data_IF_790530072008
#
_entry.id   IF_790530072008
#
_cell.length_a   1.000
_cell.length_b   1.000
_cell.length_c   1.000
_cell.angle_alpha   90.00
_cell.angle_beta   90.00
_cell.angle_gamma   90.00
#
_symmetry.space_group_name_H-M   'P 1'
#
loop_
_entity.id
_entity.type
_entity.pdbx_description
1 polymer ?
#
# COMPACT_ATOMS: atom_id res chain seq x y z
N UNK A 1 -3.79 -12.88 -26.31
CA UNK A 1 -4.57 -12.91 -25.40
C UNK A 1 -4.07 -12.47 -23.97
N UNK A 2 -4.86 -10.79 -23.42
CA UNK A 2 -4.56 -10.07 -22.88
C UNK A 2 -5.34 -10.13 -21.12
N UNK A 3 -4.50 -10.00 -20.13
CA UNK A 3 -5.11 -10.38 -18.83
C UNK A 3 -3.85 -9.33 -18.23
N UNK A 4 -3.87 -9.20 -16.72
CA UNK A 4 -3.46 -8.05 -15.87
C UNK A 4 -4.15 -8.03 -14.05
N UNK A 5 -3.20 -8.08 -13.09
CA UNK A 5 -3.83 -8.43 -11.57
C UNK A 5 -4.58 -6.81 -11.84
N UNK A 6 -5.54 -6.50 -11.73
CA UNK A 6 -5.79 -5.07 -11.58
C UNK A 6 -6.10 -4.63 -10.26
N UNK A 7 -6.28 -5.35 -8.94
CA UNK A 7 -6.47 -5.47 -7.77
C UNK A 7 -5.62 -6.37 -6.97
N UNK A 8 -5.56 -5.53 -5.63
CA UNK A 8 -5.08 -6.38 -4.53
C UNK A 8 -5.72 -6.02 -3.33
N UNK A 9 -6.93 -7.18 -3.10
CA UNK A 9 -7.83 -6.38 -1.74
C UNK A 9 -6.54 -6.18 -0.34
N UNK A 10 -6.97 -5.46 0.47
CA UNK A 10 -6.10 -4.89 1.89
C UNK A 10 -7.32 -4.79 2.96
N UNK A 11 -7.28 -5.68 3.43
CA UNK A 11 -8.28 -5.86 4.61
C UNK A 11 -8.27 -4.92 5.51
N UNK A 12 -9.16 -3.88 5.86
CA UNK A 12 -8.90 -2.74 7.01
C UNK A 12 -10.00 -3.16 7.50
N UNK A 13 -10.02 -2.32 9.24
CA UNK A 13 -11.17 -2.18 9.69
C UNK A 13 -12.41 -0.94 9.52
N UNK A 14 -11.95 0.23 9.07
CA UNK A 14 -12.68 1.13 8.73
C UNK A 14 -12.56 1.75 7.46
N UNK A 15 -13.56 2.18 6.63
CA UNK A 15 -12.92 2.62 4.89
C UNK A 15 -12.33 4.03 5.41
N UNK A 16 -12.78 5.30 5.76
CA UNK A 16 -11.83 6.32 5.79
C UNK A 16 -10.74 6.23 6.51
N UNK A 17 -10.81 5.69 7.49
CA UNK A 17 -9.25 5.91 8.12
C UNK A 17 -8.47 5.31 7.48
N UNK A 18 -8.74 4.14 6.38
CA UNK A 18 -8.03 3.30 5.66
C UNK A 18 -7.51 4.59 4.18
N UNK A 19 -8.60 5.28 3.79
CA UNK A 19 -8.33 6.11 3.02
C UNK A 19 -7.63 7.36 3.33
N UNK A 20 -7.85 8.02 4.82
CA UNK A 20 -6.74 8.98 5.03
C UNK A 20 -5.51 8.66 5.21
N UNK A 21 -5.50 7.29 5.96
CA UNK A 21 -3.69 7.34 5.55
C UNK A 21 -3.33 7.00 4.12
N UNK A 22 -3.51 6.30 3.59
CA UNK A 22 -3.19 6.07 2.23
C UNK A 22 -3.43 7.49 0.87
N UNK A 23 -4.11 8.28 1.53
CA UNK A 23 -4.14 9.31 0.70
C UNK A 23 -3.42 10.70 1.42
N UNK A 24 -3.40 11.03 2.37
CA UNK A 24 -2.82 11.70 3.35
C UNK A 24 -1.23 11.48 3.71
N UNK A 25 -1.01 10.25 4.09
CA UNK A 25 0.48 9.97 4.53
C UNK A 25 1.31 9.34 3.32
N UNK A 26 0.78 8.19 2.70
CA UNK A 26 0.84 7.75 1.05
C UNK A 26 1.11 8.94 0.04
N UNK A 27 0.28 9.68 0.10
CA UNK A 27 0.10 10.45 -1.29
C UNK A 27 -0.69 9.57 -2.66
N UNK A 28 -1.22 8.58 -1.82
CA UNK A 28 -2.21 8.18 -3.04
C UNK A 28 -3.05 8.69 -3.65
N UNK A 29 -3.58 8.14 -4.67
CA UNK A 29 -5.16 8.39 -5.40
C UNK A 29 -6.00 7.47 -4.95
N UNK A 30 -7.40 8.28 -4.42
CA UNK A 30 -8.99 7.85 -4.56
C UNK A 30 -9.01 7.76 -5.66
N UNK A 31 -9.26 6.54 -6.24
CA UNK A 31 -9.42 6.46 -7.46
C UNK A 31 -11.22 6.32 -7.91
N UNK A 32 -11.41 5.23 -6.76
CA UNK A 32 -12.87 5.53 -6.71
C UNK A 32 -13.66 4.60 -5.18
N UNK A 33 -14.94 5.22 -5.17
CA UNK A 33 -15.03 5.34 -3.93
C UNK A 33 -17.43 5.33 -4.11
N UNK A 34 -17.22 3.89 -4.49
CA UNK A 34 -18.44 4.25 -4.26
C UNK A 34 -19.52 2.68 -3.63
N UNK A 35 -20.41 3.53 -3.18
CA UNK A 35 -21.35 2.62 -2.19
C UNK A 35 -22.05 1.22 -3.46
N UNK A 36 -22.23 -0.29 -2.42
CA UNK A 36 -23.21 -0.92 -3.22
C UNK A 36 -24.27 -1.32 -2.55
N UNK A 37 -25.60 -0.79 -2.64
CA UNK A 37 -26.37 -0.86 -1.79
C UNK A 37 -26.67 -2.37 -1.91
N UNK A 38 -26.77 -3.13 -2.74
CA UNK A 38 -27.39 -4.90 -2.69
C UNK A 38 -26.17 -5.55 -1.37
N UNK A 39 -24.90 -5.55 -1.79
CA UNK A 39 -23.59 -6.01 -0.94
C UNK A 39 -23.44 -4.95 0.26
N UNK A 40 -23.96 -3.75 0.49
CA UNK A 40 -23.82 -3.36 2.05
C UNK A 40 -22.51 -2.92 2.42
N UNK A 41 -21.72 -2.50 1.53
CA UNK A 41 -20.49 -2.10 1.64
C UNK A 41 -19.89 -1.50 0.12
N UNK A 42 -18.84 -0.93 0.19
CA UNK A 42 -18.13 0.48 -0.62
C UNK A 42 -17.41 -0.29 -1.23
N UNK A 43 -17.15 0.34 -2.66
CA UNK A 43 -16.04 -0.09 -3.52
C UNK A 43 -14.95 0.85 -3.64
N UNK A 44 -13.99 0.77 -3.03
CA UNK A 44 -12.84 1.48 -2.89
C UNK A 44 -11.97 1.39 -3.23
N UNK A 45 -11.00 2.60 -4.27
CA UNK A 45 -9.75 2.10 -4.74
C UNK A 45 -8.69 3.00 -4.81
N UNK A 46 -7.61 2.50 -4.19
CA UNK A 46 -6.78 3.57 -3.77
C UNK A 46 -5.79 3.46 -4.69
N UNK A 47 -4.79 4.37 -4.93
CA UNK A 47 -3.74 4.06 -6.23
C UNK A 47 -2.18 4.91 -5.96
N UNK A 48 -0.96 4.16 -6.01
CA UNK A 48 0.08 4.76 -5.72
C UNK A 48 0.32 6.37 -7.41
N UNK A 49 0.66 7.54 -6.68
CA UNK A 49 0.75 8.31 -7.94
C UNK A 49 1.68 7.98 -9.14
N UNK A 50 0.68 7.98 -10.13
CA UNK A 50 1.33 8.12 -11.56
C UNK A 50 1.00 6.70 -11.85
N UNK A 51 0.19 5.32 -10.93
CA UNK A 51 -0.15 4.16 -11.17
C UNK A 51 -0.97 3.88 -11.99
N UNK A 52 -0.78 3.48 -13.25
CA UNK A 52 -2.08 2.84 -13.91
C UNK A 52 -2.31 1.34 -13.52
N UNK A 53 -1.76 0.13 -12.97
CA UNK A 53 -2.41 -0.74 -12.99
C UNK A 53 -2.17 -1.43 -11.30
N UNK A 54 -2.42 -2.21 -10.88
CA UNK A 54 -2.40 -2.94 -9.58
C UNK A 54 -2.45 -1.83 -8.49
N UNK A 55 -3.86 -1.63 -8.56
CA UNK A 55 -4.45 -0.71 -7.64
C UNK A 55 -4.65 -1.43 -6.09
N UNK A 56 -5.25 -1.11 -5.15
CA UNK A 56 -5.43 -1.57 -3.92
C UNK A 56 -6.93 -1.52 -4.08
N UNK A 57 -7.60 -2.29 -3.27
CA UNK A 57 -8.98 -2.52 -2.77
C UNK A 57 -9.38 -2.28 -1.29
N UNK A 58 -9.61 -1.36 -0.99
CA UNK A 58 -9.68 -1.46 0.66
C UNK A 58 -11.00 -2.09 0.94
N UNK A 59 -11.19 -2.87 1.47
CA UNK A 59 -12.27 -4.06 2.02
C UNK A 59 -12.54 -4.15 3.35
N UNK A 60 -13.52 -3.53 3.95
CA UNK A 60 -13.59 -3.59 5.51
C UNK A 60 -14.47 -4.95 5.77
N UNK A 61 -13.44 -5.49 7.11
CA UNK A 61 -13.54 -6.82 7.43
C UNK A 61 -14.89 -6.95 7.99
N UNK A 62 -15.55 -8.25 7.55
CA UNK A 62 -16.99 -8.62 7.73
C UNK A 62 -17.43 -9.65 8.92
N UNK A 63 -15.89 -10.46 9.21
CA UNK A 63 -16.21 -11.40 10.05
C UNK A 63 -15.08 -11.25 11.15
N UNK A 64 -15.35 -11.94 12.22
CA UNK A 64 -14.14 -12.53 13.00
C UNK A 64 -12.75 -12.87 11.97
N UNK A 65 -12.91 -14.03 11.03
CA UNK A 65 -11.45 -14.11 10.61
C UNK A 65 -11.46 -13.36 9.91
N UNK A 66 -11.68 -12.27 9.13
CA UNK A 66 -11.04 -10.96 8.28
C UNK A 66 -10.22 -10.23 9.00
N UNK A 67 -11.20 -10.12 10.44
CA UNK A 67 -10.59 -8.80 11.27
C UNK A 67 -9.64 -9.40 11.51
N UNK A 68 -9.18 -10.99 11.97
CA UNK A 68 -7.71 -11.24 12.19
C UNK A 68 -6.73 -11.72 11.65
N UNK A 69 -7.19 -10.85 10.32
CA UNK A 69 -5.68 -10.72 9.22
C UNK A 69 -5.84 -9.07 8.92
N UNK A 70 -6.12 -8.46 9.53
CA UNK A 70 -5.81 -6.71 9.93
C UNK A 70 -4.94 -6.91 9.97
N UNK A 71 -3.66 -6.33 8.94
CA UNK A 71 -2.09 -5.96 9.81
C UNK A 71 -1.31 -7.04 9.60
N UNK A 72 -1.77 -7.86 9.64
CA UNK A 72 -1.41 -9.13 9.52
C UNK A 72 -1.50 -10.15 8.12
N UNK A 73 -1.76 -9.25 6.67
CA UNK A 73 -2.24 -10.01 5.98
C UNK A 73 -1.32 -11.18 5.00
N UNK A 74 -0.12 -10.73 5.40
CA UNK A 74 0.84 -11.80 4.59
C UNK A 74 1.61 -12.94 6.09
N UNK A 75 1.14 -12.49 7.06
CA UNK A 75 1.72 -13.42 8.40
C UNK A 75 3.16 -12.81 8.92
N UNK A 76 3.32 -11.88 8.48
CA UNK A 76 4.49 -10.64 9.06
C UNK A 76 5.67 -11.08 7.80
N UNK A 77 5.33 -11.05 6.98
CA UNK A 77 6.35 -11.06 5.65
C UNK A 77 5.75 -9.39 5.24
N UNK A 78 7.11 -9.15 4.56
CA UNK A 78 6.34 -7.79 3.59
C UNK A 78 5.98 -8.45 3.03
N UNK A 79 4.50 -7.92 2.61
CA UNK A 79 3.28 -7.64 1.97
C UNK A 79 3.18 -7.16 0.10
N UNK A 80 3.50 -6.14 0.21
CA UNK A 80 3.47 -4.94 -0.96
C UNK A 80 4.93 -4.33 -1.25
N UNK A 81 5.15 -4.36 -2.27
CA UNK A 81 6.80 -3.45 -2.69
C UNK A 81 6.41 -2.23 -3.67
N UNK A 82 6.42 -0.97 -2.73
CA UNK A 82 6.32 0.28 -3.41
C UNK A 82 7.22 0.69 -3.99
N UNK A 83 7.28 0.52 -5.17
CA UNK A 83 8.48 1.25 -6.19
C UNK A 83 8.56 2.81 -5.98
N UNK A 84 9.55 3.40 -6.35
CA UNK A 84 9.69 4.62 -6.83
C UNK A 84 10.85 5.15 -7.12
N UNK A 85 10.77 6.22 -8.08
CA UNK A 85 11.54 7.03 -8.84
C UNK A 85 12.61 7.65 -8.00
N UNK A 86 12.36 8.13 -6.43
CA UNK A 86 13.17 8.96 -5.68
C UNK A 86 12.78 8.45 -4.19
N UNK A 87 13.72 7.75 -4.16
CA UNK A 87 13.42 7.37 -2.38
C UNK A 87 13.88 8.23 -1.35
N UNK A 88 14.59 9.33 -1.63
CA UNK A 88 15.18 10.14 -0.51
C UNK A 88 13.57 10.88 -0.24
N UNK A 89 13.24 11.90 -1.75
CA UNK A 89 11.92 12.32 -1.44
C UNK A 89 10.66 11.58 -0.79
N UNK A 90 10.38 10.61 -0.70
CA UNK A 90 8.98 10.00 -0.46
C UNK A 90 9.72 9.32 1.09
N UNK A 91 10.57 8.86 1.40
CA UNK A 91 11.10 8.43 2.60
C UNK A 91 11.13 9.74 3.64
N UNK A 92 11.44 10.60 3.33
CA UNK A 92 11.45 12.10 4.13
C UNK A 92 9.88 12.52 4.31
N UNK A 93 9.19 12.38 3.34
CA UNK A 93 7.89 12.49 3.03
C UNK A 93 7.31 11.99 3.95
N UNK A 94 7.32 10.42 4.21
CA UNK A 94 6.41 9.63 5.22
C UNK A 94 6.97 9.87 6.80
N UNK A 95 8.78 9.69 6.55
CA UNK A 95 8.76 10.34 8.14
C UNK A 95 7.93 11.75 8.53
N UNK A 96 7.86 12.66 7.80
CA UNK A 96 6.97 13.97 8.31
C UNK A 96 5.57 13.55 8.70
N UNK A 97 5.37 12.69 8.01
CA UNK A 97 3.67 12.46 7.84
C UNK A 97 3.42 11.51 9.57
N UNK A 98 4.46 10.88 9.38
CA UNK A 98 4.52 10.20 10.99
C UNK A 98 3.76 8.33 10.93
N UNK A 99 5.02 8.20 9.77
CA UNK A 99 4.86 6.76 9.00
C UNK A 99 5.87 6.37 10.20
N UNK A 100 5.88 4.61 10.44
CA UNK A 100 6.99 4.02 11.08
C UNK A 100 7.57 3.27 10.07
N UNK A 101 8.65 3.35 9.80
CA UNK A 101 9.93 2.42 9.39
C UNK A 101 10.53 1.52 10.46
N UNK A 102 10.14 0.32 10.52
CA UNK A 102 10.66 -0.70 10.88
C UNK A 102 11.89 -1.25 10.68
N UNK A 103 12.34 -0.96 9.41
CA UNK A 103 13.92 -1.34 9.23
C UNK A 103 14.31 0.50 8.40
N UNK A 104 15.81 0.49 8.92
CA UNK A 104 15.90 1.58 8.16
C UNK A 104 16.45 1.70 6.99
N UNK A 105 16.35 2.87 5.82
CA UNK A 105 17.55 2.93 4.74
C UNK A 105 18.23 1.92 4.40
N UNK A 106 18.64 0.83 3.57
CA UNK A 106 19.81 0.42 3.12
C UNK A 106 20.11 0.40 1.77
N UNK A 107 21.07 0.32 1.59
CA UNK A 107 21.80 0.18 -0.24
C UNK A 107 22.03 -0.89 -0.57
N UNK A 108 21.73 -2.03 -1.60
CA UNK A 108 21.94 -3.14 -1.99
C UNK A 108 22.17 -2.99 -3.77
N UNK A 109 22.41 -3.75 -4.12
CA UNK A 109 22.72 -4.22 -5.60
C UNK A 109 21.75 -3.76 -6.65
N UNK A 110 20.89 -4.10 -5.73
CA UNK A 110 19.40 -4.49 -6.94
C UNK A 110 18.47 -2.78 -6.39
N UNK A 111 18.98 -1.51 -5.22
CA UNK A 111 18.18 -0.17 -5.24
C UNK A 111 18.30 -0.36 -3.75
N UNK A 112 17.58 0.96 -3.47
CA UNK A 112 17.69 1.50 -1.77
C UNK A 112 16.24 0.88 -1.18
N UNK A 113 16.39 0.17 -0.02
CA UNK A 113 15.24 0.08 0.32
C UNK A 113 15.17 0.01 1.85
N UNK A 114 13.75 0.42 2.01
CA UNK A 114 13.34 0.87 3.67
C UNK A 114 11.96 -0.42 3.88
N UNK A 115 11.46 -0.39 5.21
CA UNK A 115 10.46 -1.17 5.47
C UNK A 115 9.84 -0.15 5.86
N UNK A 116 8.66 -0.11 5.68
CA UNK A 116 7.79 0.80 6.85
C UNK A 116 5.80 0.21 7.05
N UNK A 117 5.58 0.09 7.81
CA UNK A 117 4.22 -0.09 8.31
C UNK A 117 3.36 0.92 7.89
N UNK A 118 2.10 0.10 7.57
CA UNK A 118 0.85 0.51 7.33
C UNK A 118 0.12 0.88 8.74
N UNK A 119 -1.17 1.67 8.31
CA UNK A 119 -2.20 2.25 9.57
C UNK A 119 -2.11 1.14 10.56
N UNK A 120 -2.53 -0.39 10.40
CA UNK A 120 -2.48 -1.48 10.30
C UNK A 120 -1.45 -2.29 11.38
N UNK A 121 -0.28 -2.22 10.56
CA UNK A 121 0.98 -3.02 10.63
C UNK A 121 1.17 -3.73 9.74
N UNK A 122 0.92 -3.94 8.38
CA UNK A 122 1.41 -4.38 7.01
C UNK A 122 2.39 -3.79 6.94
N UNK A 123 3.22 -4.39 6.35
CA UNK A 123 4.90 -4.43 6.00
C UNK A 123 5.03 -4.26 4.82
N UNK A 124 5.84 -3.03 4.23
CA UNK A 124 5.82 -2.26 2.98
C UNK A 124 7.41 -2.28 2.84
N UNK A 125 7.73 -2.81 1.64
CA UNK A 125 8.91 -2.14 0.76
C UNK A 125 8.93 -0.67 0.46
N UNK A 126 9.42 0.27 0.32
CA UNK A 126 9.80 1.40 -0.04
C UNK A 126 11.19 1.27 -0.95
N UNK A 127 11.28 1.33 -2.17
CA UNK A 127 12.33 0.88 -2.82
C UNK A 127 12.47 1.62 -4.08
N UNK A 128 14.05 1.82 -4.68
CA UNK A 128 14.05 2.73 -5.41
C UNK A 128 14.88 1.79 -6.24
N UNK A 129 14.57 1.15 -7.44
CA UNK A 129 15.38 0.29 -8.06
C UNK A 129 16.71 0.73 -8.95
N UNK A 130 17.93 0.03 -8.21
CA UNK A 130 19.44 0.64 -9.19
C UNK A 130 18.87 1.35 -10.67
N UNK A 131 19.78 1.40 -11.40
CA UNK A 131 19.55 1.91 -12.77
C UNK A 131 19.63 0.82 -13.54
N UNK A 132 20.26 -0.10 -13.38
CA UNK A 132 20.29 -1.92 -13.47
C UNK A 132 18.77 -2.43 -13.16
N UNK A 133 17.91 -2.25 -12.86
CA UNK A 133 16.86 -3.04 -12.62
C UNK A 133 15.74 -2.02 -12.60
N UNK A 134 15.58 -0.88 -13.54
CA UNK A 134 14.45 0.44 -14.02
C UNK A 134 13.60 -0.20 -14.63
N UNK A 135 14.07 -1.41 -15.39
CA UNK A 135 13.57 -1.94 -16.61
C UNK A 135 11.99 -2.59 -16.58
N UNK A 136 11.28 -2.75 -15.37
CA UNK A 136 10.74 -3.74 -14.79
C UNK A 136 9.25 -3.14 -14.05
#
# INVERSE_FOLDING_TARGET
>A
MRQRIAHVALVVREYDEAIEFYTKKLNFTLTEDTYLPEEKKRWVIVSPPGANECHLLLARAANEEQEKVIGNQAGGRVFLFLFTDDFRRDYESMIQEGIEFVRPPKKHDYGTVAVFSDLYGNLWDLLEPSDLNQSV
#
